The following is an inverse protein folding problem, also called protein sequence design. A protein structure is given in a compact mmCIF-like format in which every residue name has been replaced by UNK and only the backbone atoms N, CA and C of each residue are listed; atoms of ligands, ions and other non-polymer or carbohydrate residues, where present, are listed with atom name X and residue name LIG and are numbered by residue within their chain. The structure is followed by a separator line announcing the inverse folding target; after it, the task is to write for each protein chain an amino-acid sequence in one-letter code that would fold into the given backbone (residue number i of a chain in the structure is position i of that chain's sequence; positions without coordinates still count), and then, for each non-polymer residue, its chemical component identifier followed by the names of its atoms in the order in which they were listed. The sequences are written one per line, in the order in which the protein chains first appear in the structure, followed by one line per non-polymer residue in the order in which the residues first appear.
data_IF_788364165622
#
_entry.id   IF_788364165622
#
_cell.length_a   1.000
_cell.length_b   1.000
_cell.length_c   1.000
_cell.angle_alpha   90.00
_cell.angle_beta   90.00
_cell.angle_gamma   90.00
#
_symmetry.space_group_name_H-M   'P 1'
#
loop_
_entity.id
_entity.type
_entity.pdbx_description
1 polymer ?
#
# COMPACT_ATOMS: atom_id res chain seq x y z
N UNK A 1 26.86 11.45 -9.19
CA UNK A 1 25.81 11.11 -7.81
C UNK A 1 24.33 11.03 -7.99
N UNK A 2 24.36 10.15 -6.81
CA UNK A 2 22.61 9.56 -6.95
C UNK A 2 21.61 10.51 -6.63
N UNK A 3 20.21 10.81 -7.56
CA UNK A 3 19.98 12.26 -6.68
C UNK A 3 18.77 11.40 -5.97
N UNK A 4 18.13 11.32 -4.63
CA UNK A 4 16.66 10.96 -4.16
C UNK A 4 16.09 11.96 -4.51
N UNK A 5 14.67 11.17 -5.27
CA UNK A 5 13.29 11.98 -5.15
C UNK A 5 12.72 11.45 -4.33
N UNK A 6 11.67 12.44 -3.43
CA UNK A 6 10.98 12.29 -2.62
C UNK A 6 9.82 12.38 -3.29
N UNK A 7 8.58 11.54 -3.42
CA UNK A 7 6.86 11.99 -3.73
C UNK A 7 6.50 12.74 -2.71
N UNK A 8 6.32 13.89 -2.76
CA UNK A 8 5.70 14.46 -1.71
C UNK A 8 4.20 14.27 -0.98
N UNK A 9 3.64 13.29 -2.35
CA UNK A 9 2.07 13.07 -2.25
C UNK A 9 1.93 11.83 -1.58
N UNK A 10 3.32 10.92 -1.11
CA UNK A 10 3.46 9.81 -1.04
C UNK A 10 3.61 9.95 1.05
N UNK A 11 3.28 11.07 1.22
CA UNK A 11 3.33 11.03 2.82
C UNK A 11 2.00 10.77 3.61
N UNK A 12 2.16 10.05 4.88
CA UNK A 12 0.68 9.73 5.40
C UNK A 12 0.76 10.01 6.21
N UNK A 13 -0.28 10.07 7.42
CA UNK A 13 -0.37 10.49 8.77
C UNK A 13 -1.13 9.22 9.07
N UNK A 14 -1.23 8.86 10.75
CA UNK A 14 -2.26 8.02 11.53
C UNK A 14 -2.82 9.09 12.43
N UNK A 15 -3.99 9.04 12.34
CA UNK A 15 -4.43 9.53 13.29
C UNK A 15 -4.59 8.80 14.65
N UNK A 16 -3.68 9.30 16.00
CA UNK A 16 -3.59 9.26 17.04
C UNK A 16 -4.75 9.15 18.49
N UNK A 17 -5.04 8.06 18.96
CA UNK A 17 -5.63 8.10 19.96
C UNK A 17 -5.49 9.18 21.47
N UNK A 18 -6.86 9.99 21.07
CA UNK A 18 -6.89 11.10 22.50
C UNK A 18 -6.35 10.49 23.70
N UNK A 19 -6.84 9.18 23.90
CA UNK A 19 -6.68 8.86 25.44
C UNK A 19 -5.55 8.48 25.58
N UNK A 20 -4.79 7.66 24.53
CA UNK A 20 -3.35 7.23 24.83
C UNK A 20 -2.59 8.42 24.38
N UNK A 21 -2.82 9.55 23.81
CA UNK A 21 -2.04 10.73 23.58
C UNK A 21 -2.39 11.51 24.72
N UNK A 22 -3.37 11.67 25.61
CA UNK A 22 -3.65 12.36 26.33
C UNK A 22 -2.69 11.62 27.93
N UNK A 23 -2.80 10.46 27.81
CA UNK A 23 -2.13 9.40 28.91
C UNK A 23 -0.43 9.67 28.95
N UNK A 24 -0.16 9.69 28.05
CA UNK A 24 1.26 10.18 27.38
C UNK A 24 1.58 11.76 28.06
N UNK A 25 0.75 12.54 27.42
CA UNK A 25 0.59 13.86 27.83
C UNK A 25 0.91 13.76 29.23
N UNK A 26 -0.05 13.37 29.97
CA UNK A 26 -0.05 13.20 31.64
C UNK A 26 1.08 12.46 32.07
N UNK A 27 1.47 11.75 31.47
CA UNK A 27 2.65 11.13 32.24
C UNK A 27 3.96 11.93 31.96
N UNK A 28 4.20 12.54 31.17
CA UNK A 28 5.02 13.44 30.48
C UNK A 28 4.94 14.54 31.95
N UNK A 29 3.71 15.25 31.80
CA UNK A 29 3.45 16.84 32.50
C UNK A 29 3.56 16.60 33.96
N UNK A 30 3.27 15.52 34.21
CA UNK A 30 2.40 14.77 35.70
C UNK A 30 2.94 16.09 37.01
N UNK A 31 4.16 16.60 36.55
CA UNK A 31 4.73 17.17 37.72
C UNK A 31 4.42 18.41 37.52
N UNK A 32 3.95 18.99 36.47
CA UNK A 32 3.95 20.57 36.03
C UNK A 32 1.75 20.16 36.42
N UNK A 33 1.28 19.48 36.18
CA UNK A 33 -0.38 19.34 37.19
C UNK A 33 -0.66 19.48 38.32
N UNK A 34 0.18 17.97 39.14
CA UNK A 34 0.57 18.29 40.32
C UNK A 34 0.55 19.55 41.07
N UNK A 35 1.21 20.27 40.72
CA UNK A 35 1.18 21.64 41.19
C UNK A 35 0.28 22.79 41.14
N UNK A 36 -0.63 22.10 40.15
CA UNK A 36 -2.23 23.01 39.52
C UNK A 36 -3.20 22.52 40.60
N UNK A 37 -3.62 22.08 41.18
CA UNK A 37 -4.37 22.09 42.54
C UNK A 37 -4.86 20.61 42.12
N UNK A 38 -5.48 19.87 43.32
CA UNK A 38 -6.26 18.65 43.45
C UNK A 38 -7.66 18.53 42.70
N UNK A 39 -8.45 19.76 42.86
CA UNK A 39 -9.55 19.78 42.04
C UNK A 39 -10.03 19.55 39.85
N UNK A 40 -8.57 20.13 39.58
CA UNK A 40 -8.58 19.90 38.02
C UNK A 40 -8.61 18.24 37.99
N UNK A 41 -7.57 17.48 38.85
CA UNK A 41 -7.69 15.90 38.81
C UNK A 41 -8.43 15.02 38.91
N UNK A 42 -9.06 15.47 39.83
CA UNK A 42 -11.27 14.76 39.48
C UNK A 42 -11.82 15.18 38.72
N UNK A 43 -11.68 16.38 38.24
CA UNK A 43 -12.42 16.78 36.71
C UNK A 43 -11.99 15.78 36.06
N UNK A 44 -10.66 15.36 35.43
CA UNK A 44 -10.08 15.04 34.22
C UNK A 44 -10.20 13.11 34.98
N UNK A 45 -9.97 12.72 36.28
CA UNK A 45 -10.52 11.28 36.18
C UNK A 45 -11.93 10.90 36.13
N UNK A 46 -12.86 11.95 36.36
CA UNK A 46 -14.15 11.79 35.85
C UNK A 46 -14.50 11.91 34.77
N UNK A 47 -13.87 12.59 33.47
CA UNK A 47 -13.99 13.01 32.18
C UNK A 47 -13.44 11.04 31.56
N UNK A 48 -12.52 11.03 32.11
CA UNK A 48 -12.00 8.96 31.90
C UNK A 48 -12.76 8.22 32.00
N UNK A 49 -13.58 8.48 33.34
CA UNK A 49 -14.47 7.22 33.30
C UNK A 49 -15.53 7.67 32.63
N UNK A 50 -15.97 8.69 32.00
CA UNK A 50 -17.24 8.94 31.28
C UNK A 50 -16.82 9.14 30.08
N UNK A 51 -15.85 9.03 29.25
CA UNK A 51 -15.47 9.09 27.99
C UNK A 51 -15.86 7.73 27.49
N UNK A 52 -17.39 7.15 27.09
CA UNK A 52 -17.65 6.15 27.01
C UNK A 52 -17.84 5.94 25.24
N UNK A 53 -16.85 5.46 24.85
CA UNK A 53 -17.43 4.40 23.70
C UNK A 53 -17.61 4.97 22.02
N UNK A 54 -17.68 5.76 21.87
CA UNK A 54 -18.96 6.61 20.65
C UNK A 54 -17.07 6.94 19.70
N UNK A 55 -16.31 7.60 20.09
CA UNK A 55 -15.10 8.03 19.15
C UNK A 55 -14.02 6.81 19.14
N UNK A 56 -14.44 5.93 17.80
CA UNK A 56 -13.86 4.90 17.70
C UNK A 56 -12.43 5.49 16.78
N UNK A 57 -11.51 6.12 16.98
CA UNK A 57 -9.90 6.16 16.22
C UNK A 57 -9.34 4.64 15.83
N UNK A 58 -9.33 5.32 14.35
CA UNK A 58 -8.59 4.41 13.30
C UNK A 58 -7.29 4.02 13.73
N UNK A 59 -6.53 2.76 13.71
CA UNK A 59 -5.38 2.56 13.74
C UNK A 59 -4.79 2.16 12.71
N UNK A 60 -5.19 3.42 11.89
CA UNK A 60 -4.79 3.11 10.10
C UNK A 60 -4.14 4.71 9.56
N UNK A 61 -3.53 4.64 8.65
CA UNK A 61 -2.91 5.68 8.06
C UNK A 61 -3.57 5.92 7.28
N UNK A 62 -3.17 7.18 6.57
CA UNK A 62 -4.42 8.11 5.64
C UNK A 62 -3.41 9.07 5.25
N UNK A 63 -3.80 9.19 3.58
CA UNK A 63 -2.90 10.38 2.70
C UNK A 63 -2.95 11.26 2.88
N UNK A 64 -1.98 12.12 3.33
CA UNK A 64 -1.69 13.59 3.34
C UNK A 64 -2.60 14.02 2.48
N UNK A 65 -3.16 15.18 2.52
CA UNK A 65 -4.38 16.32 1.24
C UNK A 65 -5.53 15.19 1.66
N UNK A 66 -5.97 14.19 2.02
CA UNK A 66 -7.51 13.39 2.47
C UNK A 66 -8.26 13.78 3.41
N UNK A 67 -9.50 13.97 3.37
CA UNK A 67 -10.12 14.32 4.96
C UNK A 67 -9.94 14.05 5.68
N UNK A 68 -9.83 14.07 6.82
CA UNK A 68 -9.79 13.62 8.23
C UNK A 68 -10.76 14.62 9.13
N UNK A 69 -11.26 13.47 10.28
CA UNK A 69 -11.84 14.80 11.16
C UNK A 69 -11.27 14.88 12.59
N UNK A 70 -11.25 16.62 12.84
CA UNK A 70 -10.68 17.32 13.98
C UNK A 70 -12.24 17.04 14.64
N UNK A 71 -11.56 17.26 15.91
CA UNK A 71 -12.33 16.82 17.28
C UNK A 71 -12.10 18.88 17.10
N UNK A 72 -13.54 19.71 17.29
CA UNK A 72 -12.97 21.37 17.49
C UNK A 72 -13.40 21.52 18.81
N UNK A 73 -15.11 20.34 19.43
CA UNK A 73 -15.34 21.07 20.99
C UNK A 73 -15.75 19.78 21.59
N UNK A 74 -15.83 19.15 22.77
CA UNK A 74 -16.38 18.56 23.60
C UNK A 74 -17.39 18.74 24.30
N UNK A 75 -18.36 18.64 24.75
CA UNK A 75 -19.79 19.17 25.41
C UNK A 75 -20.26 17.84 26.58
N UNK A 76 -20.84 18.18 27.60
CA UNK A 76 -21.52 17.10 28.34
C UNK A 76 -23.14 17.39 27.62
N UNK A 77 -23.64 16.05 27.17
CA UNK A 77 -25.10 16.10 27.57
C UNK A 77 -25.87 15.28 28.30
N UNK A 78 -26.92 16.39 28.98
CA UNK A 78 -27.74 14.87 29.86
C UNK A 78 -28.48 13.93 29.49
N UNK A 79 -28.68 12.72 29.47
CA UNK A 79 -28.88 11.73 28.97
C UNK A 79 -30.27 11.49 29.98
N UNK A 80 -30.13 11.50 31.39
CA UNK A 80 -31.10 11.17 31.99
C UNK A 80 -31.16 11.88 32.99
N UNK A 81 -32.04 11.93 34.10
CA UNK A 81 -32.47 12.67 35.55
C UNK A 81 -31.55 12.21 36.71
N UNK A 82 -30.75 10.75 36.30
CA UNK A 82 -30.07 10.05 37.29
C UNK A 82 -28.43 10.95 37.00
N UNK A 83 -28.33 11.87 36.39
CA UNK A 83 -26.75 12.41 36.33
C UNK A 83 -25.34 12.22 35.60
N UNK A 84 -26.48 10.98 34.36
CA UNK A 84 -25.48 10.41 33.83
C UNK A 84 -25.44 11.53 32.60
N UNK A 85 -23.60 11.88 32.17
CA UNK A 85 -23.58 12.99 31.12
C UNK A 85 -22.76 11.86 30.13
N UNK A 86 -23.08 12.45 29.03
CA UNK A 86 -22.49 12.06 27.73
C UNK A 86 -21.48 13.01 27.40
N UNK A 87 -20.09 12.65 26.52
CA UNK A 87 -19.26 13.64 26.08
C UNK A 87 -19.89 13.78 24.52
N UNK A 88 -20.00 14.66 24.24
CA UNK A 88 -20.33 14.88 22.84
C UNK A 88 -19.62 15.64 22.02
N UNK A 89 -18.75 15.43 21.12
CA UNK A 89 -17.83 15.51 20.27
C UNK A 89 -18.16 16.44 19.35
N UNK A 90 -17.64 17.70 19.05
CA UNK A 90 -18.04 18.77 17.89
C UNK A 90 -17.30 18.19 16.70
N UNK A 91 -17.56 17.57 15.74
CA UNK A 91 -16.29 17.23 14.49
C UNK A 91 -16.59 17.77 13.43
N UNK A 92 -15.51 17.89 12.91
CA UNK A 92 -15.36 19.09 11.74
C UNK A 92 -14.23 18.66 11.33
N UNK A 93 -14.86 18.18 9.18
CA UNK A 93 -13.63 17.87 8.15
C UNK A 93 -12.86 18.58 8.33
N UNK A 94 -11.12 18.43 8.42
CA UNK A 94 -10.06 19.22 7.76
C UNK A 94 -9.63 18.02 6.93
N UNK A 95 -8.41 19.11 5.93
CA UNK A 95 -7.63 18.18 5.52
C UNK A 95 -6.48 19.06 5.64
N UNK A 96 -5.22 17.66 5.94
CA UNK A 96 -4.00 18.20 6.71
C UNK A 96 -2.95 18.46 5.11
N UNK A 97 -2.01 19.28 5.13
CA UNK A 97 -1.34 19.39 3.86
C UNK A 97 0.06 19.37 4.28
N UNK A 98 1.04 19.22 3.78
CA UNK A 98 2.42 19.87 3.68
C UNK A 98 3.05 20.49 2.67
N UNK A 99 3.22 21.93 3.30
CA UNK A 99 3.48 23.03 2.06
C UNK A 99 5.14 22.60 2.06
N UNK A 100 5.65 22.67 2.69
CA UNK A 100 7.20 21.93 2.94
C UNK A 100 8.00 21.03 3.00
N UNK A 101 9.34 20.30 3.05
CA UNK A 101 9.80 19.67 3.31
C UNK A 101 10.92 19.57 3.70
N UNK A 102 12.12 19.40 4.43
CA UNK A 102 13.33 19.22 4.50
C UNK A 102 13.75 18.03 4.76
N UNK A 103 15.05 17.49 4.39
CA UNK A 103 15.22 16.12 4.65
C UNK A 103 16.56 16.53 5.63
N UNK A 104 16.60 16.03 6.71
CA UNK A 104 17.56 16.32 7.31
C UNK A 104 18.58 15.36 7.35
N UNK A 105 18.71 13.63 7.21
CA UNK A 105 19.37 12.89 7.19
C UNK A 105 18.96 12.02 6.24
N UNK A 106 19.39 11.18 5.33
CA UNK A 106 18.81 9.49 4.91
C UNK A 106 20.11 8.62 5.23
N UNK A 107 19.59 7.28 5.82
CA UNK A 107 20.42 6.36 6.55
C UNK A 107 20.31 5.41 5.79
N UNK A 108 20.98 4.32 5.26
CA UNK A 108 20.92 3.25 4.46
C UNK A 108 22.17 2.16 5.06
N UNK A 109 21.41 1.46 5.95
CA UNK A 109 21.96 0.17 6.62
C UNK A 109 22.60 -0.26 5.09
N UNK A 110 23.85 -0.60 4.92
CA UNK A 110 24.68 -1.62 4.49
C UNK A 110 25.49 -2.10 5.30
N UNK A 111 24.90 -3.86 5.43
CA UNK A 111 25.93 -4.49 5.98
C UNK A 111 26.81 -5.02 4.76
N UNK A 112 28.63 -4.96 5.36
CA UNK A 112 29.60 -5.19 4.31
C UNK A 112 30.79 -5.67 5.17
N UNK A 113 31.19 -6.99 4.39
CA UNK A 113 32.94 -7.30 5.35
C UNK A 113 33.57 -6.30 3.93
N UNK A 114 34.85 -5.88 4.97
CA UNK A 114 35.56 -5.22 4.17
C UNK A 114 36.45 -6.00 3.05
N UNK A 115 36.36 -5.86 1.47
CA UNK A 115 36.89 -6.59 0.75
C UNK A 115 38.20 -6.17 0.80
N UNK A 116 38.79 -7.21 0.63
CA UNK A 116 40.13 -7.31 0.12
C UNK A 116 40.64 -6.44 -0.68
N UNK A 117 42.14 -5.74 -0.87
CA UNK A 117 42.50 -5.21 -2.02
C UNK A 117 42.40 -6.09 -3.44
N UNK A 118 43.44 -7.39 -3.04
CA UNK A 118 43.35 -8.25 -4.37
C UNK A 118 41.68 -8.79 -4.41
N UNK A 119 40.67 -8.92 -4.01
CA UNK A 119 39.27 -9.05 -4.49
C UNK A 119 38.65 -7.99 -5.26
N UNK A 120 39.09 -6.20 -5.03
CA UNK A 120 39.09 -5.18 -5.16
C UNK A 120 39.58 -5.05 -6.83
N UNK A 121 40.91 -5.44 -6.62
CA UNK A 121 41.50 -5.85 -8.36
C UNK A 121 41.11 -6.74 -9.10
N UNK A 122 40.40 -7.47 -8.41
CA UNK A 122 40.28 -8.98 -9.33
C UNK A 122 38.58 -8.45 -9.87
N UNK A 123 37.55 -7.93 -9.13
CA UNK A 123 36.47 -7.63 -9.53
C UNK A 123 36.45 -6.39 -10.41
N UNK A 124 37.26 -5.49 -10.33
CA UNK A 124 37.82 -4.34 -11.18
C UNK A 124 38.14 -4.94 -12.67
N UNK A 125 39.11 -6.10 -12.38
CA UNK A 125 39.52 -6.63 -14.16
C UNK A 125 38.63 -7.25 -14.49
N UNK A 126 37.34 -7.93 -13.29
CA UNK A 126 36.50 -9.19 -14.52
C UNK A 126 35.80 -7.46 -15.31
N UNK A 127 35.15 -6.85 -14.76
CA UNK A 127 34.38 -5.92 -14.79
C UNK A 127 34.79 -5.07 -15.92
N UNK A 128 36.16 -4.57 -16.49
CA UNK A 128 37.35 -4.06 -17.20
C UNK A 128 36.69 -4.52 -18.74
N UNK A 129 36.37 -5.84 -19.26
CA UNK A 129 35.87 -5.88 -20.17
C UNK A 129 34.44 -6.60 -20.12
N UNK A 130 33.67 -7.03 -19.15
CA UNK A 130 32.87 -6.97 -18.88
C UNK A 130 31.38 -6.18 -18.73
N UNK A 131 30.51 -6.03 -19.44
CA UNK A 131 29.21 -5.38 -18.21
C UNK A 131 29.07 -6.10 -16.86
N UNK A 132 28.74 -4.86 -16.50
CA UNK A 132 27.67 -5.53 -14.53
C UNK A 132 26.35 -5.24 -15.40
N UNK A 133 26.00 -6.41 -15.40
CA UNK A 133 24.46 -5.73 -14.99
C UNK A 133 23.48 -6.44 -14.17
N UNK A 134 22.68 -5.47 -13.59
CA UNK A 134 22.13 -4.55 -12.35
C UNK A 134 20.65 -5.09 -12.82
N UNK A 135 20.14 -6.19 -12.23
CA UNK A 135 18.83 -6.48 -12.27
C UNK A 135 17.37 -5.34 -12.30
N UNK A 136 16.67 -4.94 -12.35
CA UNK A 136 15.57 -3.92 -11.64
C UNK A 136 14.10 -4.02 -12.46
N UNK A 137 13.17 -3.87 -11.72
CA UNK A 137 11.99 -3.34 -12.12
C UNK A 137 11.07 -2.42 -12.24
N UNK A 138 10.49 -2.03 -13.42
CA UNK A 138 9.57 -0.97 -14.13
C UNK A 138 7.97 -1.16 -13.84
N UNK A 139 7.53 -0.16 -13.09
CA UNK A 139 6.10 -0.19 -12.56
C UNK A 139 5.32 0.89 -13.83
N UNK A 140 4.62 0.23 -14.69
CA UNK A 140 3.93 1.66 -15.45
C UNK A 140 2.60 1.45 -14.74
N UNK A 141 1.96 2.46 -14.47
CA UNK A 141 0.52 2.27 -13.86
C UNK A 141 -0.79 2.55 -14.57
N UNK A 142 -1.83 2.50 -14.46
CA UNK A 142 -3.00 2.27 -15.72
C UNK A 142 -4.26 2.31 -14.68
N UNK A 143 -5.04 3.45 -14.65
CA UNK A 143 -6.15 3.56 -14.26
C UNK A 143 -7.14 3.18 -14.88
N UNK A 144 -8.11 2.07 -14.65
CA UNK A 144 -9.49 1.45 -15.44
C UNK A 144 -10.49 2.42 -15.24
N UNK A 145 -11.23 2.61 -16.85
CA UNK A 145 -11.89 3.60 -17.04
C UNK A 145 -13.31 3.49 -16.46
N UNK A 146 -13.81 2.56 -15.96
CA UNK A 146 -15.04 2.75 -14.62
C UNK A 146 -15.04 2.41 -13.53
N UNK A 147 -14.99 2.92 -12.68
CA UNK A 147 -15.15 2.56 -11.09
C UNK A 147 -15.97 1.31 -10.35
N UNK A 148 -15.84 1.13 -9.40
CA UNK A 148 -16.85 -0.13 -8.64
C UNK A 148 -18.69 0.33 -9.00
N UNK A 149 -19.40 -0.59 -8.87
CA UNK A 149 -20.59 -0.14 -8.39
C UNK A 149 -20.92 -1.12 -7.23
N UNK A 150 -22.81 -0.96 -6.75
CA UNK A 150 -22.93 -1.99 -6.16
C UNK A 150 -22.99 -3.34 -6.29
N UNK A 151 -23.10 -3.50 -7.95
CA UNK A 151 -23.10 -4.85 -7.91
C UNK A 151 -21.45 -5.96 -8.11
N UNK A 152 -20.61 -5.46 -7.44
CA UNK A 152 -19.27 -5.02 -7.89
C UNK A 152 -18.51 -4.47 -9.00
N UNK A 153 -17.06 -4.93 -9.65
CA UNK A 153 -16.60 -4.64 -10.26
C UNK A 153 -16.71 -5.26 -11.49
N UNK A 154 -16.88 -4.61 -12.76
CA UNK A 154 -16.49 -5.31 -14.11
C UNK A 154 -15.89 -4.12 -15.04
N UNK A 155 -14.79 -3.71 -15.41
CA UNK A 155 -14.25 -2.87 -15.98
C UNK A 155 -12.93 -3.53 -16.68
N UNK A 156 -12.65 -2.60 -18.21
CA UNK A 156 -11.72 -2.98 -18.95
C UNK A 156 -10.87 -1.80 -19.74
N UNK A 157 -9.41 -2.51 -19.66
CA UNK A 157 -8.66 -1.49 -20.33
C UNK A 157 -7.81 -1.88 -21.15
N UNK A 158 -7.74 -1.00 -22.07
CA UNK A 158 -6.52 -1.49 -23.79
C UNK A 158 -5.49 -1.17 -23.64
N UNK A 159 -4.21 -2.27 -23.19
CA UNK A 159 -3.28 -1.44 -23.26
C UNK A 159 -2.22 -2.36 -24.32
N UNK A 160 -1.34 -1.92 -24.68
CA UNK A 160 -0.12 -3.04 -24.99
C UNK A 160 0.80 -3.83 -23.71
N UNK A 161 0.76 -4.79 -23.85
CA UNK A 161 1.76 -5.26 -22.87
C UNK A 161 2.97 -6.22 -23.61
N UNK A 162 3.97 -5.07 -22.93
CA UNK A 162 5.30 -5.68 -23.18
C UNK A 162 5.84 -6.60 -21.71
N UNK A 163 6.52 -7.67 -22.02
CA UNK A 163 7.26 -8.32 -21.34
C UNK A 163 6.75 -8.38 -19.75
N UNK A 164 5.42 -8.37 -19.48
CA UNK A 164 5.10 -8.01 -18.22
C UNK A 164 5.13 -9.11 -16.97
N UNK A 165 5.35 -9.22 -16.42
CA UNK A 165 6.30 -10.37 -15.18
C UNK A 165 5.10 -10.62 -14.06
N UNK A 166 4.46 -9.85 -14.39
CA UNK A 166 3.14 -9.21 -12.65
C UNK A 166 2.56 -8.38 -12.88
N UNK A 167 1.10 -8.75 -12.92
CA UNK A 167 0.27 -7.56 -12.76
C UNK A 167 -0.02 -7.10 -11.48
N UNK A 168 -0.03 -5.78 -11.05
CA UNK A 168 -0.54 -5.40 -9.34
C UNK A 168 -1.80 -4.67 -9.26
N UNK A 169 -2.86 -4.81 -8.65
CA UNK A 169 -4.00 -4.62 -8.76
C UNK A 169 -4.42 -3.55 -7.34
N UNK A 170 -4.61 -2.27 -7.24
CA UNK A 170 -5.10 -0.89 -6.13
C UNK A 170 -6.21 -0.77 -6.14
N UNK A 171 -6.83 -0.62 -5.02
CA UNK A 171 -8.33 -0.32 -5.22
C UNK A 171 -8.13 1.37 -4.12
N UNK A 172 -7.81 2.27 -4.25
CA UNK A 172 -7.97 3.57 -3.80
C UNK A 172 -9.30 3.82 -3.56
N UNK A 173 -9.79 4.59 -2.31
CA UNK A 173 -10.63 4.93 -1.95
C UNK A 173 -11.16 6.85 -1.72
N UNK A 174 -9.74 7.52 -2.38
CA UNK A 174 -9.72 8.78 -2.85
C UNK A 174 -8.79 8.92 -3.74
N UNK A 175 -8.82 9.89 -4.46
CA UNK A 175 -8.21 10.14 -6.04
C UNK A 175 -6.83 10.41 -4.91
N UNK A 176 -6.82 11.08 -4.34
CA UNK A 176 -5.50 11.29 -3.45
C UNK A 176 -4.71 10.07 -3.12
N UNK A 177 -5.07 8.74 -2.96
CA UNK A 177 -4.37 7.78 -2.28
C UNK A 177 -3.25 7.06 -3.21
N UNK A 178 -2.11 7.31 -2.76
CA UNK A 178 -0.87 6.84 -3.79
C UNK A 178 0.05 5.55 -2.76
N UNK A 179 -0.22 5.27 -1.86
CA UNK A 179 0.30 4.56 -0.80
C UNK A 179 -0.84 3.59 0.62
N UNK A 180 -1.82 4.27 0.44
CA UNK A 180 -2.99 3.88 1.51
C UNK A 180 -3.72 2.97 0.60
N UNK A 181 -4.09 1.58 0.50
CA UNK A 181 -4.63 0.66 -0.01
C UNK A 181 -5.23 -0.07 1.00
N UNK A 182 -6.83 -0.67 0.90
CA UNK A 182 -7.53 -1.52 2.19
C UNK A 182 -8.13 -2.95 0.86
N UNK A 183 -7.68 -3.92 1.32
CA UNK A 183 -8.71 -4.81 0.80
C UNK A 183 -10.35 -4.44 0.63
N UNK A 184 -10.46 -4.43 -0.62
CA UNK A 184 -11.87 -4.38 -1.29
C UNK A 184 -12.92 -5.54 -0.23
N UNK A 185 -12.74 -6.60 -0.12
CA UNK A 185 -13.54 -7.49 0.49
C UNK A 185 -13.58 -7.91 -0.67
N UNK A 186 -13.45 -8.81 -1.93
CA UNK A 186 -14.73 -8.99 -2.85
C UNK A 186 -14.30 -10.32 -3.35
N UNK A 187 -15.09 -11.18 -3.84
CA UNK A 187 -15.03 -12.21 -4.47
C UNK A 187 -14.80 -12.51 -5.89
N UNK A 188 -14.54 -13.96 -6.78
CA UNK A 188 -14.40 -13.92 -8.38
C UNK A 188 -13.48 -12.53 -8.72
N UNK A 189 -12.94 -12.16 -7.64
CA UNK A 189 -11.40 -11.33 -8.20
C UNK A 189 -10.90 -11.86 -9.07
N UNK A 190 -10.80 -11.26 -10.42
CA UNK A 190 -9.41 -11.96 -11.96
C UNK A 190 -9.63 -11.19 -12.70
N UNK A 191 -8.61 -10.88 -13.41
CA UNK A 191 -8.29 -10.46 -14.50
C UNK A 191 -8.46 -11.53 -15.52
N UNK A 192 -9.19 -10.95 -16.99
CA UNK A 192 -9.35 -11.63 -18.14
C UNK A 192 -8.73 -10.81 -18.95
N UNK A 193 -7.10 -11.76 -19.16
CA UNK A 193 -6.98 -11.13 -21.04
C UNK A 193 -6.47 -12.15 -21.48
N UNK A 194 -6.10 -11.74 -23.12
CA UNK A 194 -5.94 -13.13 -24.42
C UNK A 194 -6.76 -14.17 -24.25
N UNK A 195 -8.02 -14.06 -23.70
CA UNK A 195 -8.96 -15.00 -23.64
C UNK A 195 -8.55 -15.82 -22.11
N UNK A 196 -7.54 -15.70 -21.50
CA UNK A 196 -7.18 -16.24 -20.55
C UNK A 196 -7.38 -15.51 -18.82
N UNK A 197 -7.79 -16.38 -17.90
CA UNK A 197 -7.92 -15.83 -16.43
C UNK A 197 -6.90 -15.87 -15.67
N UNK A 198 -6.48 -14.35 -14.89
CA UNK A 198 -5.99 -14.58 -14.02
C UNK A 198 -5.79 -14.29 -12.49
N UNK A 199 -5.81 -15.23 -11.67
CA UNK A 199 -5.51 -16.49 -11.86
C UNK A 199 -6.75 -17.06 -13.05
N UNK A 200 -6.19 -18.39 -12.92
CA UNK A 200 -7.47 -19.52 -13.18
C UNK A 200 -8.65 -19.83 -12.32
N UNK A 201 -8.34 -19.47 -11.19
CA UNK A 201 -9.27 -20.18 -10.45
C UNK A 201 -10.07 -18.56 -10.05
N UNK A 202 -11.24 -18.50 -9.45
CA UNK A 202 -12.08 -17.27 -8.65
C UNK A 202 -11.74 -16.84 -7.24
N UNK A 203 -10.87 -15.78 -7.10
CA UNK A 203 -10.37 -15.52 -6.15
C UNK A 203 -11.17 -15.07 -5.11
N UNK A 204 -11.47 -15.50 -3.71
CA UNK A 204 -11.87 -15.02 -2.40
C UNK A 204 -10.70 -13.50 -1.71
N UNK A 205 -10.81 -12.59 -1.43
CA UNK A 205 -9.69 -11.90 -1.07
C UNK A 205 -9.68 -12.28 0.59
N UNK A 206 -10.86 -12.60 1.22
CA UNK A 206 -10.53 -13.05 2.45
C UNK A 206 -10.27 -14.15 3.34
N UNK A 207 -10.06 -15.35 2.04
CA UNK A 207 -9.71 -16.77 2.71
C UNK A 207 -8.36 -16.85 2.13
N UNK A 208 -7.72 -18.15 3.30
CA UNK A 208 -6.46 -18.47 3.03
C UNK A 208 -5.80 -19.01 2.13
N UNK A 209 -6.41 -19.54 1.05
CA UNK A 209 -6.05 -19.68 -0.42
C UNK A 209 -5.08 -18.63 -0.87
N UNK A 210 -6.00 -17.73 -1.08
CA UNK A 210 -5.78 -15.89 -1.36
C UNK A 210 -4.29 -15.64 -0.40
N UNK A 211 -4.46 -15.91 0.92
CA UNK A 211 -3.34 -15.00 1.56
C UNK A 211 -2.40 -15.95 1.34
N UNK A 212 -1.90 -17.15 1.46
CA UNK A 212 -0.67 -18.00 0.70
C UNK A 212 -0.62 -17.74 -0.79
N UNK A 213 -1.22 -17.57 -1.69
CA UNK A 213 -1.33 -17.27 -3.12
C UNK A 213 -0.59 -15.88 -3.31
N UNK A 214 -0.85 -14.69 -2.30
CA UNK A 214 -0.05 -13.53 -2.22
C UNK A 214 1.54 -13.20 -1.75
N UNK A 215 1.57 -14.32 -0.50
CA UNK A 215 2.77 -14.21 -0.39
C UNK A 215 4.12 -15.06 -0.70
N UNK A 216 3.58 -16.59 -1.57
CA UNK A 216 3.90 -16.70 -2.92
C UNK A 216 4.16 -15.67 -3.89
N UNK A 217 3.44 -14.92 -4.49
CA UNK A 217 3.37 -14.20 -5.76
C UNK A 217 4.52 -13.01 -5.18
N UNK A 218 4.64 -12.42 -3.80
CA UNK A 218 5.60 -11.28 -3.28
C UNK A 218 6.61 -11.93 -2.92
N UNK A 219 7.26 -13.31 -2.96
CA UNK A 219 8.67 -14.01 -2.25
C UNK A 219 8.37 -13.67 -1.00
N UNK A 220 7.48 -13.87 -0.37
CA UNK A 220 7.43 -13.67 1.32
C UNK A 220 7.44 -14.83 1.89
N UNK A 221 7.21 -16.32 1.62
CA UNK A 221 6.54 -17.72 1.93
C UNK A 221 8.42 -18.02 2.33
N UNK A 222 9.10 -17.54 1.77
CA UNK A 222 10.40 -17.79 2.26
C UNK A 222 11.17 -17.52 3.29
N UNK A 223 12.41 -16.44 2.94
CA UNK A 223 13.63 -16.07 3.07
C UNK A 223 13.17 -14.71 3.88
N UNK A 224 11.92 -14.52 3.39
CA UNK A 224 11.66 -12.88 3.87
C UNK A 224 10.50 -12.93 4.74
N UNK A 225 10.60 -12.31 5.59
CA UNK A 225 9.09 -12.28 6.09
C UNK A 225 8.08 -10.80 5.78
N UNK A 226 6.95 -10.95 5.56
CA UNK A 226 5.84 -10.06 5.42
C UNK A 226 5.92 -9.09 6.36
N UNK A 227 5.55 -7.92 6.73
CA UNK A 227 5.51 -6.96 7.83
C UNK A 227 3.97 -7.20 8.38
N UNK A 228 3.44 -6.86 10.06
CA UNK A 228 2.49 -6.84 10.39
C UNK A 228 1.95 -6.11 9.26
N UNK A 229 1.89 -5.17 9.40
CA UNK A 229 0.96 -4.41 8.39
C UNK A 229 -0.10 -4.83 7.44
N UNK A 230 0.83 -5.50 6.24
CA UNK A 230 1.04 -6.20 4.88
C UNK A 230 0.23 -7.71 5.20
N UNK A 231 0.67 -8.75 6.15
CA UNK A 231 -0.31 -9.74 6.45
C UNK A 231 -1.87 -9.73 7.16
N UNK A 232 -1.50 -8.40 8.13
CA UNK A 232 -3.33 -7.93 8.64
C UNK A 232 -4.17 -7.61 7.57
N UNK A 233 -3.32 -6.46 6.76
CA UNK A 233 -4.13 -6.10 5.37
C UNK A 233 -4.64 -7.71 4.42
N UNK A 234 -4.20 -8.24 4.39
CA UNK A 234 -4.50 -9.51 3.61
C UNK A 234 -5.63 -10.60 4.42
N UNK A 235 -4.85 -10.80 5.94
CA UNK A 235 -5.87 -11.53 6.41
C UNK A 235 -7.00 -11.21 7.24
N UNK A 236 -6.94 -9.63 7.84
CA UNK A 236 -8.22 -9.25 8.32
C UNK A 236 -9.26 -9.14 8.15
N UNK A 237 -10.52 -9.43 8.62
CA UNK A 237 -11.69 -9.16 7.74
C UNK A 237 -12.62 -7.60 7.95
N UNK A 238 -12.90 -6.78 6.97
CA UNK A 238 -13.17 -5.52 7.69
C UNK A 238 -14.74 -5.06 7.78
N UNK A 239 -15.75 -6.24 7.06
CA UNK A 239 -16.92 -6.61 7.79
C UNK A 239 -17.45 -7.91 8.08
N UNK A 240 -19.12 -8.02 8.64
CA UNK A 240 -19.49 -9.03 8.72
C UNK A 240 -20.70 -8.92 7.76
N UNK A 241 -21.25 -9.84 7.70
CA UNK A 241 -22.86 -9.31 6.96
C UNK A 241 -23.75 -8.67 7.43
N UNK A 242 -23.45 -7.90 8.70
CA UNK A 242 -24.60 -7.14 9.18
C UNK A 242 -23.84 -5.48 9.60
N UNK A 243 -22.15 -5.86 10.04
CA UNK A 243 -21.77 -4.64 10.51
C UNK A 243 -20.18 -4.36 10.15
N UNK A 244 -19.63 -3.36 9.47
CA UNK A 244 -18.07 -2.66 9.39
C UNK A 244 -17.68 -2.81 11.07
N UNK A 245 -15.90 -3.28 10.99
CA UNK A 245 -15.48 -3.28 11.91
C UNK A 245 -14.42 -2.43 11.44
N UNK A 246 -13.92 -1.70 12.93
CA UNK A 246 -12.73 -0.92 12.89
C UNK A 246 -11.94 -1.13 13.38
N UNK A 247 -10.68 -1.09 12.24
CA UNK A 247 -9.56 -1.38 11.86
C UNK A 247 -8.74 -1.26 13.55
N UNK A 248 -8.25 -2.45 13.83
CA UNK A 248 -7.11 -2.80 15.48
C UNK A 248 -5.95 -2.29 14.92
N UNK A 249 -5.27 -2.63 13.92
CA UNK A 249 -4.06 -2.35 13.37
C UNK A 249 -4.09 -1.43 11.90
N UNK A 250 -3.07 -1.29 11.23
CA UNK A 250 -3.12 -1.04 10.24
C UNK A 250 -3.14 -2.07 9.07
N UNK A 251 -3.90 -1.47 8.17
CA UNK A 251 -4.65 -2.78 7.04
C UNK A 251 -4.99 -2.01 5.87
N UNK A 252 -3.81 -0.72 5.52
CA UNK A 252 -3.58 0.50 4.49
C UNK A 252 -1.87 -0.29 3.79
N UNK A 253 -1.77 -1.83 3.29
CA UNK A 253 -0.84 -1.70 2.85
C UNK A 253 -1.13 -3.11 1.83
N UNK A 254 -2.43 -2.93 1.44
CA UNK A 254 -3.35 -4.41 0.81
C UNK A 254 -3.18 -3.32 -0.75
N UNK A 255 -2.40 -4.76 -1.46
CA UNK A 255 -2.40 -4.94 -3.17
C UNK A 255 -2.84 -6.41 -3.79
N UNK A 256 -2.99 -6.32 -4.94
CA UNK A 256 -3.22 -7.60 -5.50
C UNK A 256 -2.29 -8.18 -5.92
N UNK A 257 -1.27 -9.34 -6.13
CA UNK A 257 -0.40 -9.43 -6.92
C UNK A 257 -0.66 -10.49 -7.91
N UNK A 258 -0.68 -10.89 -9.14
CA UNK A 258 -0.80 -11.50 -10.14
C UNK A 258 0.11 -11.77 -10.98
N UNK A 259 1.18 -12.88 -10.44
CA UNK A 259 1.81 -13.24 -10.96
C UNK A 259 1.41 -14.16 -12.80
N UNK A 260 2.48 -13.54 -13.44
CA UNK A 260 1.87 -13.32 -15.02
C UNK A 260 3.21 -14.34 -15.63
N UNK A 261 3.72 -14.65 -15.40
CA UNK A 261 5.12 -15.67 -15.45
C UNK A 261 4.86 -16.97 -14.66
N UNK A 262 5.03 -17.91 -15.50
CA UNK A 262 5.48 -19.46 -14.71
C UNK A 262 6.22 -19.37 -13.96
N UNK A 263 6.07 -19.83 -12.74
CA UNK A 263 7.24 -20.27 -12.22
C UNK A 263 8.34 -21.14 -12.23
N UNK A 264 9.26 -20.92 -12.99
CA UNK A 264 9.99 -22.09 -13.68
C UNK A 264 11.10 -22.67 -13.26
N UNK A 265 11.21 -22.94 -12.04
CA UNK A 265 12.24 -23.52 -11.22
C UNK A 265 13.37 -23.30 -12.18
N UNK A 266 14.08 -22.04 -11.39
CA UNK A 266 15.76 -21.61 -12.04
C UNK A 266 15.83 -21.72 -13.46
N UNK A 267 14.65 -21.93 -14.64
CA UNK A 267 15.02 -21.59 -16.23
C UNK A 267 14.91 -20.47 -16.29
N UNK A 268 15.83 -19.76 -17.15
CA UNK A 268 15.88 -18.32 -17.11
C UNK A 268 15.02 -18.09 -19.08
N UNK A 269 13.73 -18.33 -18.74
CA UNK A 269 12.40 -18.70 -20.09
C UNK A 269 11.90 -17.57 -19.61
N UNK A 270 11.94 -16.50 -20.37
CA UNK A 270 10.70 -15.33 -20.01
C UNK A 270 9.29 -15.78 -20.77
N UNK A 271 8.34 -16.36 -20.10
CA UNK A 271 7.42 -16.78 -20.42
C UNK A 271 6.35 -15.56 -20.17
N UNK A 272 6.49 -14.25 -19.90
CA UNK A 272 5.82 -13.19 -19.22
C UNK A 272 4.86 -13.21 -20.17
N UNK A 273 3.85 -11.82 -20.33
CA UNK A 273 2.72 -11.73 -20.92
C UNK A 273 3.47 -10.17 -22.32
N UNK A 274 3.37 -11.05 -23.63
CA UNK A 274 3.62 -10.07 -24.25
C UNK A 274 3.18 -10.12 -25.60
N UNK A 275 2.62 -8.88 -26.13
CA UNK A 275 1.69 -8.79 -27.22
C UNK A 275 2.18 -8.03 -28.52
N UNK A 276 3.52 -7.92 -28.24
CA UNK A 276 4.21 -7.49 -29.75
C UNK A 276 3.37 -5.85 -30.19
N UNK A 277 3.71 -4.73 -28.91
CA UNK A 277 2.97 -3.53 -29.06
C UNK A 277 1.66 -3.53 -29.91
N UNK A 278 0.76 -4.86 -29.60
CA UNK A 278 -0.87 -4.33 -30.04
C UNK A 278 -1.36 -4.27 -28.72
N UNK A 279 -2.32 -4.15 -28.98
CA UNK A 279 -3.52 -3.52 -27.69
C UNK A 279 -4.35 -4.46 -27.24
N UNK A 280 -4.36 -4.95 -26.06
CA UNK A 280 -5.23 -6.33 -26.09
C UNK A 280 -5.81 -5.73 -24.39
N UNK A 281 -7.21 -6.24 -24.60
CA UNK A 281 -8.18 -6.00 -23.39
C UNK A 281 -7.58 -6.66 -22.09
N UNK A 282 -7.73 -6.10 -21.19
CA UNK A 282 -7.81 -6.28 -20.23
C UNK A 282 -8.23 -6.50 -19.03
N UNK A 283 -9.24 -7.08 -18.89
CA UNK A 283 -10.89 -7.20 -17.98
C UNK A 283 -10.92 -6.90 -16.78
N UNK A 284 -10.51 -6.70 -15.68
CA UNK A 284 -11.09 -6.68 -14.46
C UNK A 284 -12.42 -7.03 -13.84
N UNK A 285 -12.80 -7.94 -13.48
CA UNK A 285 -13.98 -8.32 -12.82
C UNK A 285 -13.59 -8.70 -11.20
N UNK A 286 -15.19 -8.94 -10.22
CA UNK A 286 -15.56 -9.09 -8.85
C UNK A 286 -16.32 -8.50 -8.30
N UNK A 287 -16.55 -9.17 -7.00
CA UNK A 287 -18.28 -9.02 -6.78
C UNK A 287 -17.92 -8.72 -5.43
N UNK A 288 -18.87 -7.97 -4.42
CA UNK A 288 -18.47 -7.46 -3.41
C UNK A 288 -18.88 -8.93 -2.23
N UNK A 289 -18.21 -9.63 -1.14
CA UNK A 289 -18.53 -9.99 -0.57
C UNK A 289 -19.41 -9.94 0.72
N UNK A 290 -19.66 -8.43 1.34
CA UNK A 290 -20.55 -7.59 2.04
C UNK A 290 -21.23 -7.00 1.07
N UNK A 291 -22.30 -6.90 0.71
CA UNK A 291 -23.58 -5.82 0.10
C UNK A 291 -24.03 -4.51 0.92
N UNK A 292 -24.38 -3.97 0.19
CA UNK A 292 -25.15 -3.00 0.52
C UNK A 292 -24.91 -2.05 1.65
N UNK A 293 -25.10 -1.54 2.54
CA UNK A 293 -24.30 -0.29 3.49
C UNK A 293 -22.82 -1.01 4.30
N UNK A 294 -23.02 -2.52 4.62
CA UNK A 294 -21.64 -2.99 4.92
C UNK A 294 -20.65 -3.21 3.60
N UNK A 295 -20.54 -3.11 2.36
CA UNK A 295 -19.22 -3.28 1.64
C UNK A 295 -18.63 -1.97 2.26
N UNK A 296 -16.93 -2.49 2.48
CA UNK A 296 -16.36 -1.16 2.76
C UNK A 296 -15.60 -0.63 1.88
N UNK A 297 -15.59 -1.04 0.55
CA UNK A 297 -14.96 -0.34 -0.99
C UNK A 297 -15.78 0.13 -1.54
N UNK A 298 -17.16 -0.24 -2.02
CA UNK A 298 -17.95 1.25 -2.73
C UNK A 298 -18.40 1.78 -2.18
N UNK A 299 -18.77 1.82 -0.58
CA UNK A 299 -19.59 3.06 0.20
C UNK A 299 -18.36 2.76 1.12
N UNK A 300 -17.39 4.21 0.44
CA UNK A 300 -16.19 4.74 0.85
C UNK A 300 -16.78 5.24 3.15
N UNK A 301 -17.70 6.33 3.07
CA UNK A 301 -17.67 6.54 4.07
C UNK A 301 -19.79 6.91 4.15
N UNK A 302 -20.01 7.56 5.14
CA UNK A 302 -21.50 7.66 5.43
C UNK A 302 -22.02 8.48 4.75
N UNK A 303 -21.53 9.42 3.82
CA UNK A 303 -21.52 10.41 3.03
C UNK A 303 -22.33 10.18 1.95
N UNK A 304 -22.49 8.71 1.44
CA UNK A 304 -22.45 8.45 -0.03
C UNK A 304 -21.29 8.70 -1.08
N UNK A 305 -19.81 8.76 -0.40
CA UNK A 305 -18.81 9.10 -0.80
C UNK A 305 -18.51 7.55 -1.54
N UNK A 306 -18.21 7.31 -3.21
CA UNK A 306 -18.02 6.13 -3.60
C UNK A 306 -15.91 6.01 -4.34
N UNK A 307 -16.01 5.04 -4.44
CA UNK A 307 -14.39 4.82 -4.64
C UNK A 307 -13.88 5.45 -6.09
N UNK A 308 -12.80 6.00 -6.71
CA UNK A 308 -12.29 5.75 -7.80
C UNK A 308 -11.96 4.75 -8.48
N UNK A 309 -11.85 4.60 -10.05
CA UNK A 309 -11.86 3.44 -10.47
C UNK A 309 -10.14 2.58 -9.66
N UNK A 310 -10.35 1.48 -9.75
CA UNK A 310 -8.99 0.36 -9.86
C UNK A 310 -8.11 0.97 -10.08
N UNK A 311 -6.48 0.75 -10.04
CA UNK A 311 -5.90 0.85 -10.59
C UNK A 311 -4.84 -0.50 -11.21
N UNK A 312 -4.53 -0.51 -12.25
CA UNK A 312 -3.66 -1.75 -12.77
C UNK A 312 -2.19 -1.09 -13.10
N UNK A 313 -1.36 -1.92 -12.01
CA UNK A 313 -0.02 -1.58 -12.08
C UNK A 313 0.77 -2.96 -13.23
N UNK A 314 1.89 -2.44 -14.40
CA UNK A 314 2.30 -3.42 -14.80
C UNK A 314 3.52 -3.88 -15.06
N UNK A 315 4.07 -5.18 -13.72
CA UNK A 315 5.48 -4.90 -13.62
C UNK A 315 6.56 -5.91 -14.74
N UNK A 316 7.49 -5.03 -15.11
CA UNK A 316 8.19 -5.50 -16.28
C UNK A 316 9.79 -5.53 -16.05
N UNK A 317 10.43 -6.29 -15.80
CA UNK A 317 11.85 -7.20 -15.36
C UNK A 317 12.54 -6.19 -16.75
N UNK A 318 13.47 -5.36 -15.95
CA UNK A 318 14.26 -4.28 -16.50
C UNK A 318 15.73 -4.69 -16.32
N UNK A 319 16.97 -3.64 -16.51
CA UNK A 319 18.38 -4.23 -16.14
C UNK A 319 19.03 -2.65 -16.41
N UNK A 320 19.80 -2.32 -15.84
CA UNK A 320 20.75 -1.07 -16.02
C UNK A 320 22.61 -1.96 -16.34
N UNK A 321 22.70 -1.23 -17.22
CA UNK A 321 24.17 -1.98 -17.85
C UNK A 321 24.98 -0.84 -17.40
N UNK A 322 26.55 -1.10 -16.69
CA UNK A 322 27.47 -0.81 -16.80
C UNK A 322 28.72 -1.29 -17.47
N UNK A 323 29.06 -0.55 -18.27
CA UNK A 323 29.69 -1.20 -19.24
C UNK A 323 31.17 -0.17 -18.72
N UNK A 324 32.12 -0.75 -19.09
CA UNK A 324 33.57 0.43 -19.56
C UNK A 324 33.67 1.00 -21.16
N UNK A 325 33.28 0.08 -22.33
CA UNK A 325 32.81 0.53 -23.23
C UNK A 325 31.92 1.96 -23.72
N UNK A 326 31.35 2.11 -22.58
CA UNK A 326 30.50 3.47 -22.81
C UNK A 326 30.88 4.75 -21.46
N UNK A 327 32.04 4.22 -21.30
CA UNK A 327 33.17 4.92 -20.67
C UNK A 327 32.68 5.11 -19.53
N UNK A 328 31.98 3.88 -18.57
CA UNK A 328 31.87 3.71 -17.07
C UNK A 328 30.18 4.47 -16.98
N UNK A 329 29.48 5.12 -18.16
CA UNK A 329 28.10 5.13 -17.98
C UNK A 329 27.21 3.79 -17.88
N UNK A 330 26.19 4.62 -17.08
CA UNK A 330 25.00 3.33 -16.48
C UNK A 330 24.29 3.60 -18.23
N UNK A 331 23.86 2.77 -18.68
CA UNK A 331 22.56 2.77 -19.63
C UNK A 331 21.58 2.16 -18.83
N UNK A 332 20.34 2.33 -19.29
CA UNK A 332 18.99 1.99 -18.43
C UNK A 332 18.49 1.40 -20.20
N UNK A 333 18.23 0.21 -20.42
CA UNK A 333 17.46 -0.39 -21.55
C UNK A 333 16.12 -0.46 -20.99
N UNK A 334 15.21 -0.24 -21.51
CA UNK A 334 14.06 -0.65 -21.41
C UNK A 334 13.27 -1.13 -22.78
N UNK A 335 14.04 -0.99 -23.55
CA UNK A 335 13.19 -1.06 -25.23
C UNK A 335 13.72 -2.92 -25.64
N UNK A 336 14.53 -3.17 -24.92
CA UNK A 336 15.56 -4.45 -25.45
C UNK A 336 15.18 -5.50 -24.15
N UNK A 337 14.81 -6.97 -24.78
CA UNK A 337 15.12 -7.58 -23.89
C UNK A 337 16.75 -8.23 -23.33
N UNK A 338 16.81 -8.82 -22.39
CA UNK A 338 18.12 -9.06 -21.51
C UNK A 338 18.86 -9.72 -22.47
N UNK A 339 18.44 -10.68 -23.00
CA UNK A 339 19.05 -11.62 -23.90
C UNK A 339 19.27 -11.22 -25.09
N UNK A 340 18.45 -10.13 -25.95
CA UNK A 340 19.41 -9.45 -27.00
C UNK A 340 20.21 -8.49 -26.30
N UNK A 341 20.57 -7.57 -25.46
CA UNK A 341 21.72 -6.80 -24.77
C UNK A 341 22.56 -7.42 -24.92
N UNK A 342 22.70 -8.32 -23.98
CA UNK A 342 23.64 -9.36 -23.45
C UNK A 342 24.53 -9.59 -24.46
N UNK A 343 23.99 -10.20 -25.79
CA UNK A 343 24.67 -10.66 -27.09
C UNK A 343 25.14 -9.70 -28.03
N UNK A 344 24.86 -8.43 -27.80
CA UNK A 344 25.18 -7.53 -28.46
C UNK A 344 26.65 -6.60 -27.84
N UNK A 345 26.77 -6.71 -26.41
CA UNK A 345 27.77 -6.26 -25.69
C UNK A 345 29.05 -7.23 -25.43
N UNK A 346 28.51 -8.78 -25.49
CA UNK A 346 29.28 -9.93 -25.48
C UNK A 346 29.89 -10.64 -26.70
N UNK A 347 29.37 -9.63 -27.80
CA UNK A 347 30.06 -10.12 -29.10
C UNK A 347 31.59 -8.61 -29.69
#
# INVERSE_FOLDING_TARGET
KIKIKINPSAFVFCQVDPIQSMAKYYTINKDELLSSGQDKLKDIDLFFRNWSLTFQYTNMYTQIGCTADLITGIRAEELTPSGLKNLVCDIKPVTVSVRNYIIEAVTANMCGYKASESCLNRVRQFYSNRPLVVPAQRIESWVFPSAASSAGIKTTQNIPLSHVTDMCLLFPKDARHVTCYENPCYFDMQINTMNRNFPDFPMNTLNEQYFTMQLQANNLDNIFEACDEYEDSLATPRASKTRRYNPVSDYTSFFITIQCERNSNGALIFDGLDTQNQNTSIELKGHPIFAGEVDTYYNVDTNGKHPPPPILCTVHDTFWIFSPASGGSCLYDTTHSFDQVINQVTA
#
